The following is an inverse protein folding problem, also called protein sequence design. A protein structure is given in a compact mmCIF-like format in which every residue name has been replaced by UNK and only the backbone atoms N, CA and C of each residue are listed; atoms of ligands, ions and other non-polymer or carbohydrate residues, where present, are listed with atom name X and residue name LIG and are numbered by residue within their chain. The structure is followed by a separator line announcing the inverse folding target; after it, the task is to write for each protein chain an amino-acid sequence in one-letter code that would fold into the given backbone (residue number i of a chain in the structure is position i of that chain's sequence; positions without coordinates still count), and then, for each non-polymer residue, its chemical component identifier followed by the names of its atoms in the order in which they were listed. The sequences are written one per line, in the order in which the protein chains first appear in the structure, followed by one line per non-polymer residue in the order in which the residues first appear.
data_IF_130784834002
#
_entry.id   IF_130784834002
#
_cell.length_a   1.000
_cell.length_b   1.000
_cell.length_c   1.000
_cell.angle_alpha   90.00
_cell.angle_beta   90.00
_cell.angle_gamma   90.00
#
_symmetry.space_group_name_H-M   'P 1'
#
loop_
_entity.id
_entity.type
_entity.pdbx_description
1 polymer ?
#
# COMPACT_ATOMS: atom_id res chain seq x y z
N UNK A 1 16.08 10.35 -19.36
CA UNK A 1 14.13 10.81 -19.32
C UNK A 1 14.97 12.58 -19.01
N UNK A 2 14.17 13.29 -19.99
CA UNK A 2 13.78 14.55 -19.34
C UNK A 2 12.03 15.34 -18.87
N UNK A 3 12.32 15.52 -18.15
CA UNK A 3 11.41 16.60 -17.12
C UNK A 3 11.43 17.75 -17.28
N UNK A 4 10.29 18.30 -18.70
CA UNK A 4 10.06 19.24 -18.10
C UNK A 4 9.18 19.83 -16.93
N UNK A 5 9.46 20.73 -15.86
CA UNK A 5 8.67 20.90 -14.78
C UNK A 5 8.06 22.36 -14.67
N UNK A 6 7.20 22.49 -14.50
CA UNK A 6 6.31 24.33 -14.67
C UNK A 6 5.65 23.92 -13.22
N UNK A 7 6.04 25.09 -11.71
CA UNK A 7 5.64 25.00 -10.74
C UNK A 7 5.36 26.60 -10.61
N UNK A 8 3.54 26.08 -9.63
CA UNK A 8 2.62 27.71 -9.54
C UNK A 8 2.47 27.34 -8.33
N UNK A 9 1.29 28.56 -7.75
CA UNK A 9 0.70 28.40 -6.70
C UNK A 9 -0.41 27.31 -6.54
N UNK A 10 -0.95 27.38 -7.98
CA UNK A 10 -2.31 26.30 -7.93
C UNK A 10 -1.58 24.82 -8.60
N UNK A 11 -0.41 24.34 -9.25
CA UNK A 11 -0.22 23.22 -9.92
C UNK A 11 1.35 22.98 -10.15
N UNK A 12 1.75 21.65 -9.57
CA UNK A 12 2.59 21.30 -10.26
C UNK A 12 2.67 20.52 -11.47
N UNK A 13 2.60 20.81 -13.06
CA UNK A 13 2.99 20.60 -14.20
C UNK A 13 4.49 19.65 -14.79
N UNK A 14 4.33 18.48 -15.15
CA UNK A 14 5.29 17.90 -15.50
C UNK A 14 5.15 17.08 -17.00
N UNK A 15 5.89 17.51 -17.80
CA UNK A 15 6.25 16.63 -19.37
C UNK A 15 7.68 16.03 -19.56
N UNK A 16 7.50 14.55 -19.35
CA UNK A 16 8.65 13.26 -19.48
C UNK A 16 9.04 13.03 -21.19
N UNK A 17 10.04 13.56 -21.48
CA UNK A 17 10.55 13.34 -22.78
C UNK A 17 11.73 12.12 -22.49
N UNK A 18 11.03 10.80 -23.04
CA UNK A 18 12.31 10.17 -23.21
C UNK A 18 13.67 10.20 -23.65
N UNK A 19 14.60 9.64 -23.06
CA UNK A 19 15.75 9.87 -24.13
C UNK A 19 16.24 8.36 -23.93
N UNK A 20 17.71 8.46 -24.91
CA UNK A 20 18.37 6.61 -25.59
C UNK A 20 18.22 5.41 -25.06
N UNK A 21 18.30 5.84 -23.53
CA UNK A 21 18.93 4.98 -22.52
C UNK A 21 17.54 4.76 -21.77
N UNK A 22 16.19 5.16 -21.93
CA UNK A 22 15.10 5.46 -21.38
C UNK A 22 14.49 4.02 -21.58
N UNK A 23 13.40 3.57 -20.98
CA UNK A 23 12.99 2.38 -21.29
C UNK A 23 10.75 2.25 -21.18
N UNK A 24 10.61 2.00 -22.25
CA UNK A 24 9.13 1.82 -22.13
C UNK A 24 8.40 0.65 -20.89
N UNK A 25 9.05 -0.11 -20.62
CA UNK A 25 8.31 -1.57 -20.11
C UNK A 25 9.21 -1.45 -18.72
N UNK A 26 8.47 -1.84 -17.45
CA UNK A 26 8.73 -1.83 -16.37
C UNK A 26 8.07 -3.09 -15.76
N UNK A 27 8.61 -4.22 -15.58
CA UNK A 27 8.12 -5.51 -15.44
C UNK A 27 7.11 -5.60 -15.99
N UNK A 28 5.79 -6.08 -15.19
CA UNK A 28 4.23 -6.33 -15.65
C UNK A 28 3.81 -4.85 -16.32
N UNK A 29 4.58 -3.37 -16.20
CA UNK A 29 3.67 -2.26 -16.31
C UNK A 29 4.56 -1.31 -18.03
N UNK A 30 4.14 -0.85 -18.56
CA UNK A 30 4.29 -0.17 -19.65
C UNK A 30 4.41 1.26 -19.09
N UNK A 31 5.08 2.19 -19.73
CA UNK A 31 5.07 3.73 -19.95
C UNK A 31 3.77 4.30 -20.44
N UNK A 32 2.85 5.48 -20.05
CA UNK A 32 1.82 5.70 -20.15
C UNK A 32 2.02 6.87 -20.90
N UNK A 33 0.94 7.89 -20.79
CA UNK A 33 0.77 9.70 -21.15
C UNK A 33 2.13 9.93 -20.62
N UNK A 34 2.58 10.78 -21.28
CA UNK A 34 3.89 11.52 -21.27
C UNK A 34 3.95 12.88 -20.17
N UNK A 35 2.83 12.90 -19.34
CA UNK A 35 2.33 14.04 -19.15
C UNK A 35 1.66 13.95 -17.43
N UNK A 36 2.03 14.61 -15.99
CA UNK A 36 0.81 14.53 -14.91
C UNK A 36 0.86 16.06 -14.15
N UNK A 37 -0.08 16.51 -13.88
CA UNK A 37 -0.23 17.30 -13.16
C UNK A 37 -0.72 16.99 -11.47
N UNK A 38 -0.35 17.48 -10.60
CA UNK A 38 -1.21 17.64 -9.12
C UNK A 38 -1.02 19.09 -8.67
N UNK A 39 -2.67 19.30 -8.23
CA UNK A 39 -3.02 20.49 -8.30
C UNK A 39 -3.28 20.78 -6.60
N UNK A 40 -2.92 22.14 -5.99
CA UNK A 40 -2.78 22.46 -4.76
C UNK A 40 -4.29 22.23 -3.97
N UNK A 41 -4.12 22.12 -2.61
CA UNK A 41 -5.76 22.55 -2.20
C UNK A 41 -5.86 23.64 -2.07
N UNK A 42 -6.99 24.29 -1.48
CA UNK A 42 -7.06 25.89 -1.58
C UNK A 42 -6.70 26.45 -0.55
N UNK A 43 -5.86 27.78 -0.85
CA UNK A 43 -4.94 28.21 0.58
C UNK A 43 -3.25 27.97 1.00
N UNK A 44 -3.18 26.68 -0.19
CA UNK A 44 -2.26 25.77 0.52
C UNK A 44 -1.20 25.31 -0.97
N UNK A 45 -0.97 26.70 -1.68
CA UNK A 45 -0.32 26.68 -3.16
C UNK A 45 1.05 25.86 -3.38
N UNK A 46 1.89 25.37 -4.69
CA UNK A 46 3.47 25.11 -4.42
C UNK A 46 4.60 26.34 -4.82
N UNK A 47 4.09 27.54 -4.44
CA UNK A 47 4.87 28.32 -4.08
C UNK A 47 6.17 28.22 -3.25
N UNK A 48 7.52 28.11 -3.46
CA UNK A 48 8.64 28.23 -2.50
C UNK A 48 8.55 26.51 -2.10
N UNK A 49 8.22 25.81 -2.74
CA UNK A 49 8.48 23.87 -2.60
C UNK A 49 10.30 23.94 -2.78
N UNK A 50 10.59 23.42 -1.81
CA UNK A 50 12.13 23.04 -1.65
C UNK A 50 12.18 22.32 -3.04
N UNK A 51 13.88 22.86 -4.08
CA UNK A 51 13.70 21.91 -5.38
C UNK A 51 13.71 20.13 -5.10
N UNK A 52 14.11 19.67 -3.87
CA UNK A 52 14.45 18.57 -3.40
C UNK A 52 13.31 17.55 -3.56
N UNK A 53 11.92 18.23 -2.33
CA UNK A 53 10.53 18.08 -2.91
C UNK A 53 10.11 18.04 -4.00
N UNK A 54 9.95 18.60 -4.79
CA UNK A 54 9.99 18.78 -6.43
C UNK A 54 10.37 17.34 -7.20
N UNK A 55 11.68 17.29 -7.14
CA UNK A 55 12.53 16.16 -7.47
C UNK A 55 12.48 14.91 -7.21
N UNK A 56 12.53 14.55 -5.53
CA UNK A 56 11.38 13.47 -5.33
C UNK A 56 10.25 13.32 -5.71
N UNK A 57 9.40 14.28 -6.05
CA UNK A 57 8.10 13.74 -6.32
C UNK A 57 8.22 13.52 -7.91
N UNK A 58 8.94 14.21 -8.95
CA UNK A 58 8.93 13.81 -10.31
C UNK A 58 9.60 12.50 -10.31
N UNK A 59 10.75 12.00 -9.54
CA UNK A 59 11.42 11.12 -9.30
C UNK A 59 10.69 9.40 -9.10
N UNK A 60 9.68 10.08 -8.22
CA UNK A 60 8.59 8.88 -7.38
C UNK A 60 7.76 8.33 -8.76
N UNK A 61 7.40 9.33 -9.17
CA UNK A 61 6.38 8.69 -11.00
C UNK A 61 7.58 8.65 -12.13
N UNK A 62 8.80 8.95 -12.49
CA UNK A 62 9.28 8.92 -13.77
C UNK A 62 10.26 7.73 -13.79
N UNK A 63 10.68 7.24 -12.17
CA UNK A 63 11.79 6.20 -12.16
C UNK A 63 11.93 4.94 -12.97
N UNK A 64 10.58 4.37 -13.18
CA UNK A 64 10.39 3.24 -13.54
C UNK A 64 10.52 3.32 -15.13
N UNK A 65 10.52 4.10 -15.82
CA UNK A 65 11.28 4.57 -17.17
C UNK A 65 12.52 5.18 -17.55
N UNK A 66 13.21 5.81 -16.25
CA UNK A 66 14.65 6.47 -16.47
C UNK A 66 15.13 5.56 -16.52
N UNK A 67 16.37 5.93 -17.41
CA UNK A 67 17.40 5.30 -17.46
C UNK A 67 18.73 5.28 -16.69
N UNK A 68 19.90 6.14 -17.43
CA UNK A 68 21.28 6.39 -16.22
C UNK A 68 21.32 8.16 -15.61
N UNK A 69 20.43 8.80 -16.35
CA UNK A 69 20.01 10.19 -16.39
C UNK A 69 18.22 11.01 -15.94
N UNK A 70 17.99 11.44 -15.14
CA UNK A 70 16.97 12.68 -15.09
C UNK A 70 17.34 13.92 -15.34
N UNK A 71 16.79 14.64 -15.97
CA UNK A 71 17.22 16.04 -16.05
C UNK A 71 15.64 16.77 -15.88
N UNK A 72 15.75 17.76 -14.75
CA UNK A 72 14.69 18.36 -14.56
C UNK A 72 14.60 20.09 -14.92
N UNK A 73 14.16 20.30 -16.02
CA UNK A 73 14.22 21.10 -17.08
C UNK A 73 12.96 22.13 -16.17
N UNK A 74 13.34 23.32 -15.27
CA UNK A 74 12.23 24.30 -14.68
C UNK A 74 13.17 24.33 -12.89
N UNK A 75 13.87 23.50 -12.78
CA UNK A 75 14.58 23.70 -11.47
C UNK A 75 15.55 23.45 -11.88
N UNK A 76 16.62 24.52 -11.00
CA UNK A 76 17.95 24.74 -11.44
C UNK A 76 18.78 23.92 -11.26
N UNK A 77 18.42 22.90 -10.02
CA UNK A 77 19.06 21.77 -9.31
C UNK A 77 18.71 21.40 -8.30
N UNK A 78 19.49 19.74 -7.48
CA UNK A 78 18.85 19.36 -6.68
C UNK A 78 20.10 19.56 -5.26
N UNK A 79 20.10 19.57 -4.28
CA UNK A 79 21.46 18.89 -2.91
C UNK A 79 21.99 18.06 -3.50
N UNK A 80 23.53 18.13 -3.02
CA UNK A 80 24.38 17.13 -3.69
C UNK A 80 23.69 15.48 -2.54
N UNK A 81 22.96 16.50 -1.29
CA UNK A 81 22.46 14.83 -0.43
C UNK A 81 21.38 14.04 -1.31
N UNK A 82 20.49 14.57 -2.05
CA UNK A 82 19.54 14.26 -2.54
C UNK A 82 20.09 13.53 -4.23
N UNK A 83 20.81 14.23 -4.55
CA UNK A 83 21.47 13.53 -5.80
C UNK A 83 22.17 12.69 -5.59
N UNK A 84 23.18 12.42 -4.65
CA UNK A 84 23.85 10.81 -3.88
C UNK A 84 23.43 10.10 -3.55
N UNK A 85 22.00 10.14 -3.18
CA UNK A 85 21.08 9.30 -2.70
C UNK A 85 20.14 8.74 -3.60
N UNK A 86 20.07 9.55 -4.92
CA UNK A 86 18.94 8.50 -6.03
C UNK A 86 20.20 8.50 -6.85
N UNK A 87 21.35 8.83 -6.68
CA UNK A 87 22.72 7.23 -7.51
C UNK A 87 23.04 6.40 -7.12
N UNK A 88 22.58 6.40 -5.13
CA UNK A 88 23.34 5.06 -4.44
C UNK A 88 22.05 4.48 -4.83
N UNK A 89 20.50 4.62 -4.75
CA UNK A 89 19.56 3.85 -4.72
C UNK A 89 19.29 3.49 -5.92
N UNK A 90 18.94 4.15 -7.17
CA UNK A 90 18.89 3.67 -8.65
C UNK A 90 19.70 3.54 -9.45
N UNK A 91 21.34 4.23 -9.62
CA UNK A 91 22.04 4.36 -10.36
C UNK A 91 21.59 5.64 -11.24
N UNK A 92 20.72 6.41 -11.33
CA UNK A 92 19.83 7.57 -11.91
C UNK A 92 20.73 8.90 -11.23
N UNK A 93 21.59 9.58 -12.92
CA UNK A 93 22.19 10.97 -12.35
C UNK A 93 21.16 12.03 -11.97
N UNK A 94 21.10 13.19 -11.03
CA UNK A 94 20.68 14.11 -10.92
C UNK A 94 21.31 15.59 -11.15
N UNK A 95 21.23 16.68 -11.81
CA UNK A 95 22.11 17.90 -11.70
C UNK A 95 22.10 18.17 -10.15
N UNK A 96 23.17 18.20 -9.90
CA UNK A 96 23.40 18.57 -8.45
C UNK A 96 23.35 20.51 -8.29
N UNK A 97 23.13 21.33 -7.53
CA UNK A 97 23.43 22.49 -8.00
C UNK A 97 24.24 22.90 -6.32
N UNK A 98 25.78 23.10 -5.86
CA UNK A 98 26.82 22.88 -4.91
C UNK A 98 26.44 23.97 -3.93
N UNK A 99 25.38 25.40 -4.40
CA UNK A 99 24.89 26.63 -3.53
C UNK A 99 23.24 25.83 -3.26
N UNK A 100 22.44 25.13 -3.31
CA UNK A 100 21.77 24.73 -2.64
C UNK A 100 21.76 24.06 -2.04
N UNK A 101 21.50 23.77 -0.10
CA UNK A 101 21.50 23.27 0.85
C UNK A 101 20.62 22.57 0.68
N UNK A 102 20.95 21.16 1.60
CA UNK A 102 19.65 20.72 1.50
C UNK A 102 18.59 20.33 2.59
N UNK A 103 17.56 20.02 1.98
CA UNK A 103 16.08 20.25 2.77
C UNK A 103 16.47 20.02 4.17
N UNK A 104 16.12 20.82 5.06
CA UNK A 104 15.77 20.25 6.64
C UNK A 104 14.49 20.61 7.06
N UNK A 105 14.33 19.84 8.12
CA UNK A 105 12.56 19.24 8.34
C UNK A 105 12.78 20.70 9.68
N UNK A 106 11.53 21.25 10.41
CA UNK A 106 11.78 21.92 11.09
C UNK A 106 11.54 21.38 12.43
N UNK A 107 12.35 21.60 13.55
CA UNK A 107 13.21 20.94 14.52
C UNK A 107 11.61 20.57 15.74
N UNK A 108 10.33 21.31 15.61
CA UNK A 108 9.23 20.97 16.22
C UNK A 108 8.30 20.71 15.11
N UNK A 109 8.31 19.88 14.31
CA UNK A 109 7.67 19.47 13.08
C UNK A 109 6.75 18.72 13.61
N UNK A 110 5.75 17.72 12.85
CA UNK A 110 4.85 16.90 12.76
C UNK A 110 4.87 16.01 11.61
N UNK A 111 4.26 14.82 12.19
CA UNK A 111 4.26 13.82 10.95
C UNK A 111 3.44 13.90 9.84
N UNK A 112 3.06 13.63 8.78
CA UNK A 112 2.57 13.61 7.97
C UNK A 112 1.51 12.17 7.43
N UNK A 113 0.30 12.40 7.33
CA UNK A 113 0.13 10.80 6.84
C UNK A 113 -0.89 10.95 5.67
N UNK A 114 -0.15 10.00 4.62
CA UNK A 114 -1.03 9.32 3.14
C UNK A 114 -2.19 8.89 3.55
N UNK A 115 -2.87 8.95 3.70
CA UNK A 115 -4.51 9.02 4.12
C UNK A 115 -4.70 8.24 3.13
N UNK A 116 -5.72 7.05 3.04
CA UNK A 116 -6.58 6.74 1.61
C UNK A 116 -8.18 6.53 2.20
N UNK A 117 -8.49 6.70 3.45
CA UNK A 117 -9.76 6.47 4.24
C UNK A 117 -10.31 4.69 4.46
N UNK A 118 -8.94 4.01 3.72
CA UNK A 118 -9.23 2.89 4.59
C UNK A 118 -8.69 2.38 5.45
N UNK A 119 -9.03 1.06 6.13
CA UNK A 119 -8.77 0.62 7.46
C UNK A 119 -7.58 0.65 7.60
N UNK A 120 -6.25 0.78 6.94
CA UNK A 120 -5.01 0.31 7.46
C UNK A 120 -4.48 1.81 7.72
N UNK A 121 -4.98 3.03 6.73
CA UNK A 121 -4.40 4.21 6.92
C UNK A 121 -5.38 4.85 7.97
N UNK A 122 -6.55 4.46 8.29
CA UNK A 122 -7.66 4.78 9.59
C UNK A 122 -7.25 4.09 10.91
N UNK A 123 -6.59 3.49 10.87
CA UNK A 123 -5.93 2.68 11.74
C UNK A 123 -4.09 3.72 12.16
N UNK A 124 -3.54 3.91 10.87
CA UNK A 124 -2.58 4.80 11.23
C UNK A 124 -3.01 6.03 11.85
N UNK A 125 -3.72 6.41 11.09
CA UNK A 125 -4.80 8.02 12.08
C UNK A 125 -4.68 8.01 13.20
N UNK A 126 -5.80 6.49 13.88
CA UNK A 126 -6.21 6.58 15.69
C UNK A 126 -4.70 6.35 16.33
N UNK A 127 -3.69 5.80 15.55
CA UNK A 127 -2.22 5.44 16.11
C UNK A 127 -1.58 7.03 16.41
N UNK A 128 -1.62 7.74 15.47
CA UNK A 128 -0.51 9.22 15.14
C UNK A 128 -1.16 10.51 16.24
N UNK A 129 -0.68 11.38 16.50
CA UNK A 129 -0.87 12.20 17.50
C UNK A 129 -2.29 12.90 16.46
N UNK A 130 -3.13 13.50 17.18
CA UNK A 130 -4.58 14.40 16.43
C UNK A 130 -4.00 15.29 15.63
N UNK A 131 -3.23 16.02 15.42
CA UNK A 131 -2.99 17.03 14.88
C UNK A 131 -2.02 16.71 13.46
N UNK A 132 -1.66 15.42 13.11
CA UNK A 132 -1.01 14.71 11.95
C UNK A 132 -2.33 15.17 10.78
N UNK A 133 -1.92 15.70 9.86
CA UNK A 133 -2.57 16.19 8.66
C UNK A 133 -2.81 14.94 7.80
N UNK A 134 -3.85 14.76 7.21
CA UNK A 134 -4.31 13.71 6.72
C UNK A 134 -4.04 14.13 4.98
N UNK A 135 -3.34 13.50 4.21
CA UNK A 135 -3.12 13.98 2.79
C UNK A 135 -3.74 12.54 1.85
N UNK A 136 -4.41 12.92 1.77
CA UNK A 136 -5.25 11.96 0.12
C UNK A 136 -4.17 12.69 -0.94
N UNK A 137 -4.62 11.40 -2.05
CA UNK A 137 -3.95 11.79 -3.03
C UNK A 137 -5.10 11.36 -3.63
N UNK A 138 -6.15 12.09 -4.55
CA UNK A 138 -7.47 12.43 -5.27
C UNK A 138 -7.07 11.89 -6.74
N UNK A 139 -7.38 10.71 -7.46
CA UNK A 139 -6.96 10.26 -8.42
C UNK A 139 -7.83 10.70 -9.42
N UNK A 140 -7.57 11.85 -10.25
CA UNK A 140 -8.52 12.70 -11.23
C UNK A 140 -7.89 11.75 -12.92
N UNK A 141 -8.99 12.25 -13.67
CA UNK A 141 -8.52 11.89 -14.92
C UNK A 141 -7.66 12.83 -15.64
N UNK A 142 -7.26 12.82 -16.61
CA UNK A 142 -5.89 13.22 -17.20
C UNK A 142 -6.69 15.31 -17.15
N UNK A 143 -5.91 16.08 -17.09
CA UNK A 143 -5.98 17.45 -17.35
C UNK A 143 -7.32 17.92 -16.13
N UNK A 144 -7.55 17.02 -14.98
CA UNK A 144 -8.51 17.07 -14.13
C UNK A 144 -10.25 16.50 -14.75
N UNK A 145 -9.88 15.99 -15.64
CA UNK A 145 -11.33 15.65 -16.50
C UNK A 145 -11.69 13.93 -14.87
N UNK A 146 -12.81 13.96 -15.32
CA UNK A 146 -13.47 12.30 -14.43
C UNK A 146 -12.62 11.31 -14.49
N UNK A 147 -11.80 10.62 -13.90
CA UNK A 147 -11.34 9.64 -14.07
C UNK A 147 -12.19 8.19 -14.62
N UNK A 148 -11.58 7.92 -15.85
CA UNK A 148 -12.08 6.86 -16.90
C UNK A 148 -11.93 5.26 -16.06
N UNK A 149 -11.17 5.24 -14.80
CA UNK A 149 -10.23 3.95 -14.03
C UNK A 149 -11.28 3.68 -13.78
N UNK A 150 -11.34 2.53 -12.67
CA UNK A 150 -12.01 1.41 -11.98
C UNK A 150 -11.94 2.11 -10.40
N UNK A 151 -11.26 3.45 -10.30
CA UNK A 151 -10.72 3.80 -8.97
C UNK A 151 -11.99 4.93 -8.74
N UNK A 152 -12.25 4.71 -7.46
CA UNK A 152 -13.89 5.70 -6.92
C UNK A 152 -13.21 6.37 -5.79
N UNK A 153 -13.82 7.71 -5.93
CA UNK A 153 -12.89 8.64 -4.43
C UNK A 153 -14.07 8.47 -3.41
N UNK A 154 -14.91 8.56 -4.13
CA UNK A 154 -16.37 9.12 -3.31
C UNK A 154 -16.32 9.11 -1.66
N UNK A 155 -16.10 7.46 -0.92
CA UNK A 155 -15.92 7.17 0.02
C UNK A 155 -14.89 7.89 0.73
N UNK A 156 -13.70 7.90 0.12
CA UNK A 156 -12.54 8.33 0.85
C UNK A 156 -12.69 10.47 0.99
N UNK A 157 -13.34 10.96 0.06
CA UNK A 157 -13.90 12.34 0.14
C UNK A 157 -14.95 12.23 1.04
N UNK A 158 -15.54 11.23 1.18
CA UNK A 158 -16.90 11.58 2.08
C UNK A 158 -15.65 11.64 3.88
N UNK A 159 -14.97 10.25 3.79
CA UNK A 159 -14.38 10.51 5.08
C UNK A 159 -13.63 11.93 5.53
N UNK A 160 -12.97 11.80 4.45
CA UNK A 160 -12.06 13.09 5.20
C UNK A 160 -13.15 14.77 5.63
N UNK A 161 -14.24 14.90 4.75
CA UNK A 161 -15.06 15.82 4.73
C UNK A 161 -15.92 15.67 6.48
N UNK A 162 -16.49 14.29 6.79
CA UNK A 162 -16.32 14.21 8.10
C UNK A 162 -15.19 14.27 8.96
N UNK A 163 -13.81 14.02 8.68
CA UNK A 163 -12.84 14.05 9.89
C UNK A 163 -12.77 15.71 9.96
N UNK A 164 -12.81 16.38 8.83
CA UNK A 164 -12.70 18.17 8.88
C UNK A 164 -13.62 18.77 9.53
N UNK A 165 -14.45 18.19 9.57
CA UNK A 165 -15.95 18.17 10.44
C UNK A 165 -15.74 18.26 11.40
N UNK A 166 -15.38 17.08 12.47
CA UNK A 166 -14.29 16.79 13.55
C UNK A 166 -13.07 17.58 14.10
N UNK A 167 -12.15 18.24 13.47
CA UNK A 167 -11.38 19.45 13.56
C UNK A 167 -10.33 18.53 12.95
N UNK A 168 -9.90 17.73 12.22
CA UNK A 168 -8.75 17.12 11.73
C UNK A 168 -8.58 18.00 10.78
N UNK A 169 -7.15 18.07 10.73
CA UNK A 169 -6.29 18.88 9.27
C UNK A 169 -6.52 17.63 8.19
N UNK A 170 -7.39 18.06 7.01
CA UNK A 170 -7.18 17.05 5.85
C UNK A 170 -6.92 17.98 4.76
N UNK A 171 -6.58 17.32 3.61
CA UNK A 171 -5.90 17.89 2.15
C UNK A 171 -6.43 16.80 1.20
N UNK A 172 -7.03 16.92 0.45
CA UNK A 172 -7.26 16.61 -1.08
C UNK A 172 -6.58 17.08 -1.99
N UNK A 173 -5.65 16.12 -2.53
CA UNK A 173 -4.50 16.93 -3.75
C UNK A 173 -4.88 16.37 -4.71
N UNK A 174 -5.32 16.61 -5.79
CA UNK A 174 -5.75 16.05 -7.23
C UNK A 174 -4.69 15.56 -7.77
N UNK A 175 -4.66 15.08 -8.43
CA UNK A 175 -3.20 14.23 -9.96
C UNK A 175 -3.69 13.44 -10.48
N UNK A 176 -3.15 13.38 -11.31
CA UNK A 176 -3.75 12.56 -12.39
C UNK A 176 -2.07 11.32 -13.16
N UNK A 177 -1.38 11.17 -11.72
CA UNK A 177 -0.07 10.99 -12.04
C UNK A 177 0.04 9.30 -12.49
N UNK A 178 -1.20 8.81 -12.59
CA UNK A 178 -1.73 6.89 -12.44
C UNK A 178 -1.65 6.94 -13.88
N UNK A 179 -1.70 8.01 -14.52
CA UNK A 179 -2.04 7.59 -16.45
C UNK A 179 -0.59 7.53 -16.48
N UNK A 180 0.45 7.91 -16.47
CA UNK A 180 2.27 8.05 -16.48
C UNK A 180 2.27 6.49 -17.03
N UNK A 181 1.47 5.11 -16.15
CA UNK A 181 1.45 4.10 -16.18
C UNK A 181 0.64 3.17 -16.87
N UNK A 182 0.34 2.32 -17.69
CA UNK A 182 -0.01 1.46 -18.70
C UNK A 182 -0.02 -0.12 -18.12
N UNK A 183 -0.82 -0.82 -17.61
CA UNK A 183 -1.93 -0.66 -17.19
C UNK A 183 -2.52 0.74 -15.90
N UNK A 184 -3.57 1.75 -15.99
CA UNK A 184 -3.60 3.00 -15.29
C UNK A 184 -3.15 2.29 -13.89
N UNK A 185 -2.51 2.85 -12.54
CA UNK A 185 -2.28 2.60 -11.54
C UNK A 185 -1.34 3.66 -11.09
N UNK A 186 -1.24 3.16 -9.91
CA UNK A 186 0.95 4.20 -9.55
C UNK A 186 1.91 3.61 -9.88
N UNK A 187 2.77 4.53 -11.10
CA UNK A 187 3.90 4.56 -11.36
C UNK A 187 4.95 3.18 -10.30
N UNK A 188 4.96 3.88 -9.24
CA UNK A 188 5.56 3.19 -7.99
C UNK A 188 4.79 3.14 -6.99
N UNK A 189 4.69 2.67 -6.07
CA UNK A 189 3.98 2.35 -4.85
C UNK A 189 4.74 3.25 -3.59
N UNK A 190 5.50 4.41 -4.05
CA UNK A 190 5.31 5.30 -3.10
C UNK A 190 5.02 6.92 -4.16
N UNK A 191 4.31 7.01 -5.19
CA UNK A 191 3.81 7.80 -6.01
C UNK A 191 2.47 8.41 -4.90
N UNK A 192 2.50 7.96 -3.95
CA UNK A 192 1.11 8.48 -3.31
C UNK A 192 1.38 9.14 -2.20
N UNK A 193 2.76 9.62 -2.12
CA UNK A 193 3.72 10.58 -1.07
C UNK A 193 3.60 11.93 -1.64
N UNK A 194 3.64 12.24 -3.08
CA UNK A 194 3.90 13.13 -3.99
C UNK A 194 2.79 14.19 -3.23
N UNK A 195 1.36 14.34 -2.86
CA UNK A 195 0.39 14.87 -1.76
C UNK A 195 1.59 15.50 -1.16
N UNK A 196 2.15 14.68 0.19
CA UNK A 196 2.57 15.19 1.26
C UNK A 196 4.41 15.55 1.39
N UNK A 197 4.72 15.26 0.27
CA UNK A 197 6.07 15.66 -0.25
C UNK A 197 5.55 17.58 -0.83
N UNK A 198 5.12 17.52 -1.68
CA UNK A 198 5.07 18.92 -1.94
C UNK A 198 4.06 20.06 -0.97
N UNK A 199 3.46 19.29 0.38
CA UNK A 199 3.07 20.16 1.19
C UNK A 199 4.09 20.05 2.28
N UNK A 200 5.29 19.48 2.06
CA UNK A 200 5.79 19.54 3.34
C UNK A 200 6.19 20.46 4.24
N UNK A 201 6.82 21.84 3.72
CA UNK A 201 7.24 22.92 4.40
C UNK A 201 6.36 23.47 4.74
N UNK A 202 4.95 23.72 4.42
CA UNK A 202 3.88 24.39 4.46
C UNK A 202 3.52 23.54 5.64
N UNK A 203 3.06 22.53 5.82
CA UNK A 203 2.61 21.71 6.68
C UNK A 203 3.45 21.38 7.67
N UNK A 204 4.41 21.68 7.95
CA UNK A 204 5.74 21.50 8.76
C UNK A 204 6.14 19.99 9.19
N UNK A 205 6.29 19.08 7.95
CA UNK A 205 6.34 18.02 8.13
C UNK A 205 7.80 17.42 8.62
N UNK A 206 8.39 16.71 9.25
CA UNK A 206 9.14 15.89 9.54
C UNK A 206 9.70 14.49 9.62
N UNK A 207 8.75 14.02 9.15
CA UNK A 207 8.47 12.30 8.93
C UNK A 207 6.59 12.11 8.28
N UNK A 208 6.58 10.97 7.30
CA UNK A 208 5.40 10.74 6.85
C UNK A 208 5.35 8.93 6.90
N UNK A 209 4.09 9.00 7.32
CA UNK A 209 3.26 7.82 7.44
C UNK A 209 2.37 6.82 6.69
N UNK A 210 2.10 5.69 6.12
CA UNK A 210 1.06 5.43 5.51
C UNK A 210 0.20 4.53 6.37
N UNK A 211 -0.59 3.63 5.85
CA UNK A 211 -1.28 2.50 6.34
C UNK A 211 -0.44 0.97 5.41
N UNK A 212 1.03 0.86 5.65
CA UNK A 212 1.32 -0.10 5.64
C UNK A 212 1.81 -1.14 6.77
N UNK A 213 0.87 -2.13 6.51
CA UNK A 213 0.83 -3.44 7.59
C UNK A 213 1.77 -4.02 7.67
N UNK A 214 2.05 -5.03 8.15
CA UNK A 214 2.82 -6.16 8.37
C UNK A 214 3.05 -6.94 7.27
N UNK A 215 1.58 -7.22 6.64
CA UNK A 215 1.76 -8.12 5.75
C UNK A 215 3.03 -7.18 4.45
N UNK A 216 2.85 -5.92 4.42
CA UNK A 216 3.44 -4.71 3.27
C UNK A 216 4.95 -4.58 3.76
N UNK A 217 5.27 -4.45 5.03
CA UNK A 217 6.20 -3.80 5.60
C UNK A 217 7.74 -5.47 5.80
N UNK A 218 6.70 -6.39 6.09
CA UNK A 218 7.79 -7.51 6.42
C UNK A 218 7.75 -8.71 5.42
N UNK A 219 6.28 -8.82 4.39
CA UNK A 219 6.24 -9.67 4.05
C UNK A 219 5.58 -11.06 4.27
N UNK A 220 5.49 -10.66 5.67
CA UNK A 220 4.40 -11.82 6.06
C UNK A 220 3.13 -11.93 5.10
N UNK A 221 2.53 -13.11 5.32
CA UNK A 221 1.08 -13.45 4.30
C UNK A 221 1.98 -13.48 2.68
N UNK A 222 3.04 -13.23 1.98
CA UNK A 222 3.73 -13.06 0.80
C UNK A 222 4.18 -14.49 0.50
N UNK A 223 4.14 -14.73 -0.73
CA UNK A 223 5.28 -16.23 -1.26
C UNK A 223 6.43 -16.28 -0.14
N UNK A 224 6.97 -15.11 -0.07
CA UNK A 224 8.64 -14.21 0.39
C UNK A 224 8.84 -14.79 2.01
N UNK A 225 7.41 -15.64 2.39
CA UNK A 225 7.57 -15.26 3.94
C UNK A 225 7.75 -14.00 4.74
N UNK A 226 8.12 -13.81 6.34
CA UNK A 226 8.66 -12.55 6.77
C UNK A 226 10.24 -12.47 6.26
N UNK A 227 10.71 -10.93 5.91
CA UNK A 227 11.82 -10.68 5.72
C UNK A 227 11.76 -9.00 6.62
N UNK A 228 12.70 -9.10 7.19
CA UNK A 228 13.18 -7.66 7.96
C UNK A 228 12.77 -6.64 7.00
N UNK A 229 12.08 -5.52 7.61
CA UNK A 229 12.35 -4.00 6.88
C UNK A 229 13.86 -3.54 6.34
N UNK A 230 15.49 -3.81 7.00
CA UNK A 230 16.42 -3.82 6.43
C UNK A 230 16.90 -4.33 5.79
N UNK A 231 16.38 -5.48 5.25
CA UNK A 231 17.04 -6.37 4.33
C UNK A 231 16.20 -6.93 3.26
N UNK A 232 14.96 -5.57 2.94
CA UNK A 232 14.29 -5.67 1.63
C UNK A 232 15.00 -4.01 0.92
N UNK A 233 15.96 -4.09 -0.44
CA UNK A 233 15.89 -2.93 -0.72
C UNK A 233 15.13 -2.42 -1.39
N UNK A 234 13.58 -2.47 -1.48
CA UNK A 234 12.56 -1.43 -1.66
C UNK A 234 12.37 -1.04 -0.40
N UNK A 235 12.46 -1.42 0.79
CA UNK A 235 12.52 -0.35 2.00
C UNK A 235 13.92 0.32 1.82
N UNK A 236 14.90 -0.27 2.29
CA UNK A 236 16.32 0.41 1.94
C UNK A 236 16.49 1.88 1.35
N UNK A 237 16.13 1.34 -0.49
CA UNK A 237 15.92 2.76 -1.57
C UNK A 237 14.78 3.51 -0.98
N UNK A 238 13.96 3.34 -0.32
CA UNK A 238 12.56 3.83 0.31
C UNK A 238 13.30 5.32 0.98
N UNK A 239 13.71 4.57 2.78
CA UNK A 239 13.84 5.55 3.35
C UNK A 239 15.38 6.13 3.57
N UNK A 240 16.15 5.89 2.37
CA UNK A 240 17.36 6.14 2.08
C UNK A 240 16.81 7.91 1.12
N UNK A 241 16.08 7.81 0.29
CA UNK A 241 15.70 8.70 -0.23
C UNK A 241 14.73 9.74 0.34
N UNK A 242 13.84 9.44 1.38
CA UNK A 242 13.19 10.48 1.80
C UNK A 242 13.99 10.91 3.24
N UNK A 243 14.57 10.15 3.44
CA UNK A 243 15.63 11.05 4.50
C UNK A 243 16.37 11.55 4.21
N UNK A 244 17.11 12.02 2.82
CA UNK A 244 17.98 12.87 2.15
C UNK A 244 17.51 13.89 1.26
N UNK A 245 15.91 14.35 1.98
CA UNK A 245 15.33 15.26 1.57
C UNK A 245 14.75 15.65 3.71
N UNK A 246 15.06 15.13 4.28
CA UNK A 246 15.01 15.28 5.85
C UNK A 246 13.46 15.11 5.87
N UNK A 247 13.09 13.91 5.32
CA UNK A 247 11.63 13.75 5.76
C UNK A 247 11.35 12.24 5.44
N UNK A 248 11.80 11.34 6.72
CA UNK A 248 11.90 10.01 7.11
C UNK A 248 10.59 9.32 7.04
N UNK A 249 10.99 8.38 6.54
CA UNK A 249 9.39 7.07 6.52
C UNK A 249 9.38 6.46 8.29
N UNK A 250 7.97 6.63 8.71
CA UNK A 250 7.96 6.84 10.13
C UNK A 250 6.27 5.68 10.00
N UNK A 251 6.65 4.51 9.35
CA UNK A 251 4.94 3.57 9.01
C UNK A 251 5.03 3.18 10.43
N UNK A 252 3.67 3.97 11.34
CA UNK A 252 3.16 3.85 12.44
C UNK A 252 2.80 2.47 12.66
N UNK A 253 1.98 1.80 11.86
CA UNK A 253 0.77 0.66 11.50
C UNK A 253 2.26 -0.59 10.77
N UNK A 254 3.46 -0.87 10.83
CA UNK A 254 4.02 -1.58 10.52
C UNK A 254 4.12 -3.07 10.92
N UNK A 255 3.79 -2.56 12.05
CA UNK A 255 3.50 -3.84 13.52
C UNK A 255 2.63 -4.39 13.33
N UNK A 256 1.52 -4.31 12.66
CA UNK A 256 0.56 -4.46 12.76
C UNK A 256 0.14 -5.29 11.39
N UNK A 257 -0.76 -6.31 11.16
CA UNK A 257 -1.59 -7.01 10.35
C UNK A 257 -2.52 -6.72 9.96
N UNK A 258 -3.32 -6.89 8.57
CA UNK A 258 -4.21 -6.10 8.82
C UNK A 258 -5.52 -6.66 9.44
N UNK A 259 -5.65 -7.52 10.33
CA UNK A 259 -5.93 -8.09 11.47
C UNK A 259 -6.18 -7.29 12.18
N UNK A 260 -4.87 -6.81 13.04
CA UNK A 260 -4.81 -5.89 14.05
C UNK A 260 -5.14 -4.52 13.77
N UNK A 261 -4.68 -4.08 12.36
CA UNK A 261 -5.72 -2.50 11.90
C UNK A 261 -7.16 -2.59 11.79
N UNK A 262 -7.64 -3.72 11.42
CA UNK A 262 -9.30 -3.93 11.43
C UNK A 262 -9.79 -3.58 13.52
N UNK A 263 -9.47 -4.37 13.79
CA UNK A 263 -9.07 -4.52 15.27
C UNK A 263 -9.16 -2.70 15.98
N UNK A 264 -8.08 -2.09 15.45
CA UNK A 264 -8.10 -0.79 16.44
C UNK A 264 -9.34 -0.02 15.72
N UNK A 265 -9.30 0.21 14.55
CA UNK A 265 -10.41 1.05 13.88
C UNK A 265 -11.80 0.50 14.37
N UNK A 266 -12.10 -0.89 14.30
CA UNK A 266 -13.48 -1.37 15.05
C UNK A 266 -13.60 -0.80 16.41
N UNK A 267 -12.58 -1.10 17.10
CA UNK A 267 -12.46 -0.38 18.16
C UNK A 267 -12.69 1.24 18.55
N UNK A 268 -12.25 1.92 17.69
CA UNK A 268 -12.22 3.60 17.25
C UNK A 268 -13.73 4.27 16.90
N UNK A 269 -13.72 5.11 17.30
CA UNK A 269 -15.48 5.76 16.52
C UNK A 269 -15.60 6.14 14.81
N UNK A 270 -14.28 5.70 14.10
CA UNK A 270 -14.23 5.79 12.71
C UNK A 270 -14.58 4.30 11.82
N UNK A 271 -14.83 3.88 12.56
CA UNK A 271 -15.59 2.27 11.66
C UNK A 271 -16.42 2.71 11.15
N UNK A 272 -17.59 3.39 11.00
CA UNK A 272 -18.80 4.05 9.99
C UNK A 272 -18.10 4.85 8.93
N UNK A 273 -17.33 5.51 9.01
CA UNK A 273 -16.45 6.42 7.98
C UNK A 273 -15.55 5.59 6.85
N UNK A 274 -14.93 4.59 7.42
CA UNK A 274 -14.36 3.92 6.97
C UNK A 274 -14.08 2.99 5.75
N UNK A 275 -13.63 2.96 4.35
CA UNK A 275 -14.08 2.26 3.78
C UNK A 275 -12.63 1.25 2.85
N UNK A 276 -12.34 0.34 2.79
CA UNK A 276 -11.09 0.16 2.22
C UNK A 276 -11.57 -1.04 -0.13
N UNK A 277 -12.29 -0.38 -0.04
CA UNK A 277 -13.29 -0.62 -1.61
C UNK A 277 -12.85 0.71 -2.28
N UNK A 278 -12.31 0.68 -3.85
CA UNK A 278 -11.80 1.42 -4.52
C UNK A 278 -12.75 1.23 -5.35
N UNK A 279 -13.57 0.32 -5.88
CA UNK A 279 -14.49 0.49 -7.02
C UNK A 279 -15.90 0.36 -6.82
N UNK A 280 -15.86 0.72 -5.57
CA UNK A 280 -17.55 0.92 -5.01
C UNK A 280 -17.42 2.89 -4.93
N UNK A 281 -18.34 3.54 -4.90
CA UNK A 281 -18.60 5.27 -4.50
C UNK A 281 -18.68 5.15 -3.24
N UNK A 282 -20.05 5.70 -2.54
CA UNK A 282 -19.95 5.63 -1.29
C UNK A 282 -20.20 4.22 -0.71
N UNK A 283 -20.95 3.72 -1.18
CA UNK A 283 -21.05 1.83 -0.77
C UNK A 283 -19.56 1.28 -1.14
N UNK A 284 -19.49 0.02 -0.35
CA UNK A 284 -18.58 -0.81 -1.58
C UNK A 284 -18.85 -1.77 -2.50
N UNK A 285 -18.21 -2.10 -3.31
CA UNK A 285 -18.97 -2.52 -4.65
C UNK A 285 -19.36 -3.83 -4.21
N UNK A 286 -19.37 -4.47 -3.29
CA UNK A 286 -19.92 -5.82 -3.08
C UNK A 286 -19.37 -7.29 -3.77
N UNK A 287 -17.97 -6.99 -4.18
CA UNK A 287 -17.36 -8.05 -5.57
C UNK A 287 -16.36 -8.24 -5.70
N UNK A 288 -15.47 -7.23 -5.34
CA UNK A 288 -14.49 -7.35 -5.53
C UNK A 288 -13.71 -7.90 -4.50
N UNK A 289 -12.01 -8.45 -5.03
CA UNK A 289 -11.20 -9.27 -4.01
C UNK A 289 -11.19 -8.55 -2.26
N UNK A 290 -10.73 -7.29 -2.64
CA UNK A 290 -10.91 -6.33 -1.51
C UNK A 290 -11.90 -6.51 -0.43
N UNK A 291 -13.51 -6.42 -0.63
CA UNK A 291 -14.60 -6.85 -0.07
C UNK A 291 -14.79 -8.59 -0.19
N UNK A 292 -14.10 -9.07 -0.59
CA UNK A 292 -14.45 -10.58 -0.38
C UNK A 292 -13.77 -10.70 1.20
N UNK A 293 -12.19 -10.16 0.80
CA UNK A 293 -11.50 -10.48 2.45
C UNK A 293 -11.67 -9.44 3.51
N UNK A 294 -11.89 -8.29 3.32
CA UNK A 294 -12.20 -7.27 4.36
C UNK A 294 -13.40 -7.80 4.88
N UNK A 295 -14.39 -8.08 3.72
CA UNK A 295 -15.76 -8.50 4.31
C UNK A 295 -15.52 -9.82 5.18
N UNK A 296 -14.76 -10.85 4.86
CA UNK A 296 -14.68 -11.97 5.85
C UNK A 296 -14.26 -11.58 7.19
N UNK A 297 -12.73 -10.67 6.83
CA UNK A 297 -12.83 -10.25 8.48
C UNK A 297 -13.36 -9.38 8.77
N UNK A 298 -14.26 -8.18 8.66
CA UNK A 298 -15.35 -7.50 9.40
C UNK A 298 -16.29 -8.91 9.87
N UNK A 299 -16.88 -9.36 9.10
CA UNK A 299 -17.65 -10.83 9.66
C UNK A 299 -17.09 -11.58 10.62
N UNK A 300 -15.60 -12.17 10.77
CA UNK A 300 -15.13 -12.79 11.68
C UNK A 300 -14.75 -11.64 13.09
N UNK A 301 -14.94 -10.93 12.95
CA UNK A 301 -14.52 -9.59 14.15
C UNK A 301 -16.09 -9.27 14.70
N UNK A 302 -16.72 -9.06 14.17
CA UNK A 302 -18.22 -8.75 14.24
C UNK A 302 -19.39 -9.83 14.54
N UNK A 303 -18.62 -11.02 14.87
CA UNK A 303 -19.79 -11.98 14.59
C UNK A 303 -20.60 -11.85 13.57
N UNK A 304 -20.63 -11.54 12.77
CA UNK A 304 -21.81 -11.46 11.68
C UNK A 304 -21.38 -12.46 10.28
N UNK A 305 -22.52 -13.14 10.31
CA UNK A 305 -22.54 -14.74 9.66
C UNK A 305 -22.51 -14.25 8.16
N UNK A 306 -21.83 -15.14 7.31
CA UNK A 306 -21.81 -14.95 5.72
C UNK A 306 -23.04 -16.18 5.82
N UNK A 307 -24.22 -16.12 4.81
CA UNK A 307 -24.59 -16.97 4.16
C UNK A 307 -23.67 -17.70 2.37
N UNK A 308 -24.33 -18.91 2.65
CA UNK A 308 -23.94 -19.36 0.77
C UNK A 308 -24.11 -18.54 -0.36
N UNK A 309 -25.23 -17.58 0.01
CA UNK A 309 -25.52 -16.83 -1.66
C UNK A 309 -24.30 -15.62 -1.24
N UNK A 310 -24.49 -15.09 -0.36
CA UNK A 310 -23.20 -14.09 -0.02
C UNK A 310 -21.93 -14.64 -0.72
N UNK A 311 -21.58 -15.65 -0.40
CA UNK A 311 -20.11 -16.41 -0.68
C UNK A 311 -19.71 -16.51 -2.14
N UNK A 312 -21.07 -17.15 -2.75
CA UNK A 312 -21.05 -16.92 -4.13
C UNK A 312 -21.00 -16.23 -5.13
N UNK A 313 -22.02 -14.66 -5.06
CA UNK A 313 -21.30 -14.21 -5.77
C UNK A 313 -20.19 -13.18 -5.69
N UNK A 314 -19.40 -13.75 -4.48
CA UNK A 314 -17.59 -13.15 -4.92
C UNK A 314 -16.98 -14.61 -5.78
N UNK A 315 -17.36 -15.80 -5.66
CA UNK A 315 -17.20 -17.07 -6.26
C UNK A 315 -17.25 -16.63 -7.65
N UNK A 316 -18.27 -16.08 -8.14
CA UNK A 316 -18.15 -15.84 -9.67
C UNK A 316 -16.91 -14.48 -10.59
N UNK A 317 -16.91 -13.86 -9.17
CA UNK A 317 -15.79 -13.07 -9.57
C UNK A 317 -14.66 -13.48 -9.83
N UNK A 318 -13.75 -13.50 -11.65
CA UNK A 318 -13.35 -14.18 -11.94
C UNK A 318 -11.44 -13.68 -10.72
N UNK A 319 -11.51 -12.13 -10.68
CA UNK A 319 -10.23 -11.59 -9.90
C UNK A 319 -10.16 -12.05 -8.59
N UNK A 320 -11.68 -12.83 -7.42
CA UNK A 320 -11.75 -13.12 -6.55
C UNK A 320 -10.97 -14.60 -6.66
N UNK A 321 -11.77 -15.58 -7.70
CA UNK A 321 -10.94 -16.43 -7.92
C UNK A 321 -9.70 -16.85 -8.16
N UNK A 322 -8.73 -16.14 -8.94
CA UNK A 322 -7.33 -15.52 -9.09
C UNK A 322 -6.95 -15.68 -8.06
N UNK A 323 -6.83 -15.06 -6.87
CA UNK A 323 -6.53 -15.22 -5.77
C UNK A 323 -6.46 -16.38 -4.62
N UNK A 324 -7.85 -17.24 -4.84
CA UNK A 324 -7.74 -17.97 -4.18
C UNK A 324 -7.23 -19.20 -4.86
N UNK A 325 -6.88 -18.93 -5.64
CA UNK A 325 -6.01 -20.05 -6.64
C UNK A 325 -4.37 -20.05 -6.46
N UNK A 326 -4.01 -19.41 -5.92
CA UNK A 326 -2.82 -18.76 -5.98
C UNK A 326 -2.36 -19.23 -4.84
N UNK A 327 -0.70 -20.11 -5.44
CA UNK A 327 0.11 -20.73 -4.32
C UNK A 327 1.36 -20.24 -4.63
N UNK A 328 2.12 -20.00 -3.24
CA UNK A 328 1.20 -19.51 -2.06
C UNK A 328 0.35 -18.52 -2.08
N UNK A 329 -0.54 -18.92 -1.25
CA UNK A 329 -1.73 -17.56 -1.39
C UNK A 329 -1.58 -16.27 -0.67
N UNK A 330 -1.72 -15.29 -1.31
CA UNK A 330 -1.26 -13.95 -0.96
C UNK A 330 -2.43 -13.13 0.35
N UNK A 331 -2.29 -13.05 1.28
CA UNK A 331 -2.55 -12.68 2.63
C UNK A 331 -2.85 -14.05 3.59
N UNK A 332 -2.16 -14.82 3.27
CA UNK A 332 -2.23 -16.45 3.78
C UNK A 332 -2.72 -16.31 5.30
N UNK A 333 -1.69 -15.70 6.00
CA UNK A 333 -1.77 -14.66 7.43
C UNK A 333 -3.54 -14.26 7.89
N UNK A 334 -3.81 -14.02 6.82
CA UNK A 334 -5.22 -13.06 7.22
C UNK A 334 -6.17 -13.68 6.75
N UNK A 335 -6.06 -15.36 5.54
CA UNK A 335 -6.83 -15.99 5.68
C UNK A 335 -7.20 -17.09 6.37
N UNK A 336 -5.75 -17.34 7.03
CA UNK A 336 -5.78 -18.21 8.09
C UNK A 336 -5.97 -18.11 9.34
N UNK A 337 -6.40 -16.58 10.12
CA UNK A 337 -7.40 -16.31 10.86
C UNK A 337 -8.16 -15.82 10.93
N UNK A 338 -8.96 -15.82 9.60
CA UNK A 338 -10.43 -15.63 9.24
C UNK A 338 -10.32 -17.41 9.24
N UNK A 339 -10.09 -18.16 8.89
CA UNK A 339 -10.81 -19.98 8.66
C UNK A 339 -10.57 -20.66 10.08
N UNK A 340 -9.42 -19.97 10.87
CA UNK A 340 -9.32 -20.70 12.35
C UNK A 340 -10.37 -20.49 13.15
N UNK A 341 -11.40 -19.43 13.08
CA UNK A 341 -12.39 -18.72 13.56
C UNK A 341 -14.15 -19.21 12.64
N UNK A 342 -13.83 -19.94 11.60
CA UNK A 342 -14.84 -20.14 10.85
C UNK A 342 -15.47 -21.94 11.36
N UNK A 343 -16.44 -21.19 11.52
CA UNK A 343 -17.63 -22.38 11.90
C UNK A 343 -18.99 -22.92 11.12
N UNK A 344 -18.46 -22.34 9.75
CA UNK A 344 -19.72 -22.78 8.50
C UNK A 344 -19.23 -23.94 7.83
N UNK A 345 -20.58 -24.39 6.56
CA UNK A 345 -20.09 -25.14 5.53
C UNK A 345 -19.74 -25.28 4.17
N UNK A 346 -19.21 -23.81 4.42
CA UNK A 346 -19.36 -23.89 2.70
C UNK A 346 -18.06 -24.24 2.19
N UNK A 347 -17.91 -25.10 1.18
CA UNK A 347 -17.08 -25.94 0.35
C UNK A 347 -15.58 -25.10 0.21
N UNK A 348 -15.57 -23.95 -0.23
CA UNK A 348 -14.86 -23.67 -0.99
C UNK A 348 -13.78 -22.90 0.53
N UNK A 349 -14.55 -22.15 1.61
CA UNK A 349 -13.97 -21.85 3.04
C UNK A 349 -12.96 -23.74 3.47
N UNK A 350 -13.52 -24.84 3.48
CA UNK A 350 -13.55 -25.76 3.76
C UNK A 350 -12.17 -25.88 3.30
N UNK A 351 -11.75 -26.31 1.88
CA UNK A 351 -11.12 -26.68 1.06
C UNK A 351 -9.99 -25.19 1.35
N UNK A 352 -9.86 -24.51 1.42
CA UNK A 352 -8.96 -23.59 2.17
C UNK A 352 -8.64 -23.82 3.55
N UNK A 353 -9.34 -23.95 4.19
CA UNK A 353 -8.78 -24.50 5.46
C UNK A 353 -7.85 -25.48 5.55
N UNK A 354 -8.17 -26.55 4.98
CA UNK A 354 -7.32 -27.41 4.84
C UNK A 354 -6.00 -27.15 3.91
N UNK A 355 -6.03 -26.89 3.40
CA UNK A 355 -4.37 -26.36 2.39
C UNK A 355 -4.35 -25.51 2.89
N UNK A 356 -4.29 -24.59 4.09
CA UNK A 356 -3.52 -23.86 4.68
C UNK A 356 -3.32 -24.47 6.26
N UNK A 357 -3.72 -25.35 6.19
CA UNK A 357 -3.59 -26.51 7.26
C UNK A 357 -3.36 -25.25 8.63
N UNK A 358 -4.96 -24.34 8.89
CA UNK A 358 -4.69 -23.85 9.75
C UNK A 358 -4.96 -24.35 11.10
N UNK A 359 -5.01 -25.73 11.53
CA UNK A 359 -5.25 -26.64 12.71
C UNK A 359 -3.65 -26.49 13.31
N UNK A 360 -2.67 -26.67 12.05
CA UNK A 360 -1.15 -26.72 12.62
C UNK A 360 -0.58 -25.16 13.13
N UNK A 361 -1.30 -24.10 12.74
CA UNK A 361 -0.26 -22.58 13.53
C UNK A 361 -1.65 -21.91 13.84
N UNK A 362 -0.96 -21.01 14.81
CA UNK A 362 -2.01 -20.01 15.55
C UNK A 362 -1.98 -18.90 14.73
N UNK A 363 -3.18 -18.63 14.12
CA UNK A 363 -2.92 -17.30 13.46
C UNK A 363 -3.32 -16.37 14.83
N UNK A 364 -3.65 -16.68 15.81
CA UNK A 364 -4.36 -15.66 16.80
C UNK A 364 -3.33 -14.36 17.25
N UNK A 365 -2.16 -14.80 16.90
CA UNK A 365 -0.42 -13.64 16.92
C UNK A 365 -0.96 -12.83 16.41
N UNK A 366 -1.50 -12.68 15.01
CA UNK A 366 -1.79 -11.79 14.13
C UNK A 366 -2.86 -10.75 14.99
N UNK A 367 -3.72 -10.86 15.64
CA UNK A 367 -4.34 -10.16 16.14
C UNK A 367 -3.40 -8.98 17.62
N UNK A 368 -2.46 -9.46 17.57
CA UNK A 368 -1.55 -8.66 18.66
C UNK A 368 -0.38 -7.47 17.45
N UNK A 369 0.37 -6.73 18.30
CA UNK A 369 1.42 -6.21 17.33
C UNK A 369 2.97 -6.76 17.44
N UNK A 370 3.64 -6.58 16.54
CA UNK A 370 4.91 -6.89 16.60
C UNK A 370 5.78 -5.94 17.12
N UNK A 371 6.31 -5.88 18.66
CA UNK A 371 7.20 -4.61 18.92
C UNK A 371 8.23 -4.26 18.20
N UNK A 372 8.83 -4.98 17.43
CA UNK A 372 10.15 -4.32 16.94
C UNK A 372 9.76 -3.67 15.67
N UNK A 373 8.73 -2.77 15.28
CA UNK A 373 8.51 -2.36 14.57
C UNK A 373 8.18 -1.37 14.81
N UNK A 374 8.25 -1.07 16.22
CA UNK A 374 8.64 0.65 17.09
C UNK A 374 9.55 0.93 16.60
N UNK A 375 10.99 0.09 16.04
CA UNK A 375 12.25 0.80 16.00
C UNK A 375 11.83 1.56 14.61
N UNK A 376 11.01 1.19 13.48
CA UNK A 376 10.41 2.36 12.19
C UNK A 376 10.17 3.68 12.66
N UNK A 377 9.32 3.72 13.58
CA UNK A 377 8.75 5.22 14.15
C UNK A 377 9.78 6.15 14.46
N UNK A 378 9.29 7.52 13.72
CA UNK A 378 10.16 8.31 14.15
C UNK A 378 10.63 8.67 15.70
N UNK A 379 11.58 8.83 16.43
CA UNK A 379 11.65 8.92 17.39
C UNK A 379 11.08 9.83 18.18
N UNK A 380 10.76 11.01 17.69
CA UNK A 380 9.97 11.91 18.91
C UNK A 380 8.41 11.63 18.87
N UNK A 381 8.12 10.38 18.03
CA UNK A 381 6.68 9.71 18.04
C UNK A 381 6.09 8.24 18.68
N UNK A 382 7.27 7.56 18.73
CA UNK A 382 7.64 6.03 19.26
C UNK A 382 6.96 6.16 20.40
N UNK A 383 6.93 7.01 20.91
CA UNK A 383 6.61 7.05 22.71
C UNK A 383 5.19 7.29 22.88
N UNK A 384 4.36 8.37 21.99
CA UNK A 384 3.19 8.37 21.88
C UNK A 384 2.24 6.93 21.26
N UNK A 385 3.18 6.95 20.16
CA UNK A 385 2.29 5.58 19.40
C UNK A 385 2.70 4.34 20.13
N UNK A 386 3.43 3.86 20.67
CA UNK A 386 3.43 2.50 21.78
C UNK A 386 2.09 2.56 22.69
N UNK A 387 2.31 4.27 23.29
CA UNK A 387 1.24 4.05 24.16
C UNK A 387 -0.13 4.43 23.82
N UNK A 388 -0.52 4.74 22.51
CA UNK A 388 -1.55 4.61 21.61
C UNK A 388 -2.02 2.76 21.37
N UNK A 389 -0.89 2.25 21.01
CA UNK A 389 -1.19 0.99 20.51
C UNK A 389 -1.24 0.10 21.49
N UNK A 390 -1.45 0.55 23.16
CA UNK A 390 -1.47 -0.30 24.26
C UNK A 390 -2.74 -0.19 24.97
N UNK A 391 -3.35 0.86 24.27
CA UNK A 391 -4.90 1.22 24.00
C UNK A 391 -5.42 0.38 23.69
N UNK A 392 -5.05 -0.20 22.24
CA UNK A 392 -6.22 -1.11 21.39
C UNK A 392 -5.59 -2.50 21.46
N UNK A 393 -4.49 -3.20 21.87
CA UNK A 393 -3.79 -3.92 21.16
C UNK A 393 -2.63 -4.45 22.04
N UNK A 394 -2.33 -5.79 22.54
CA UNK A 394 -1.56 -6.89 23.23
C UNK A 394 0.01 -6.54 22.52
N UNK A 395 1.17 -5.93 23.01
CA UNK A 395 2.49 -6.61 22.04
C UNK A 395 2.66 -8.00 21.68
N UNK A 396 3.18 -8.52 21.00
CA UNK A 396 3.20 -9.95 20.96
C UNK A 396 4.44 -10.09 22.06
N UNK A 397 4.26 -11.49 22.11
CA UNK A 397 5.13 -12.28 23.38
C UNK A 397 6.35 -12.32 22.54
N UNK A 398 8.12 -12.52 23.30
CA UNK A 398 9.19 -12.74 22.81
C UNK A 398 8.80 -14.62 21.78
N UNK A 399 8.30 -15.35 22.07
CA UNK A 399 7.78 -16.65 20.92
C UNK A 399 6.98 -16.28 20.11
N UNK A 400 5.80 -15.39 19.86
CA UNK A 400 5.22 -14.78 19.51
C UNK A 400 5.90 -14.15 18.34
N UNK A 401 7.06 -13.17 18.76
CA UNK A 401 7.67 -12.73 17.39
C UNK A 401 8.61 -13.70 16.86
N UNK A 402 9.64 -14.66 17.51
CA UNK A 402 10.20 -15.47 16.80
C UNK A 402 9.24 -16.55 15.76
N UNK A 403 8.23 -16.58 16.13
CA UNK A 403 6.90 -16.92 15.34
C UNK A 403 6.81 -16.55 14.16
N UNK A 404 6.56 -15.13 14.19
CA UNK A 404 6.50 -14.36 12.86
C UNK A 404 7.81 -14.33 12.00
N UNK A 405 8.83 -14.06 12.67
CA UNK A 405 10.08 -14.09 12.13
C UNK A 405 10.40 -15.25 10.97
N UNK A 406 9.91 -16.43 11.50
CA UNK A 406 10.29 -17.59 11.00
C UNK A 406 8.67 -17.84 10.14
N UNK A 407 7.86 -17.24 10.15
CA UNK A 407 6.75 -17.58 9.45
C UNK A 407 7.19 -17.72 8.13
N UNK A 408 6.41 -18.72 6.89
CA UNK A 408 6.89 -19.47 5.98
C UNK A 408 5.44 -19.61 5.04
N UNK A 409 4.72 -18.79 3.85
CA UNK A 409 3.48 -19.19 3.82
C UNK A 409 3.42 -21.04 3.30
N UNK A 410 2.07 -21.52 3.63
CA UNK A 410 1.93 -22.69 3.03
C UNK A 410 2.20 -22.87 2.03
N UNK A 411 3.11 -23.57 1.11
CA UNK A 411 2.90 -24.18 -0.47
C UNK A 411 2.05 -24.99 -0.79
N UNK A 412 1.48 -26.04 -1.44
CA UNK A 412 0.67 -26.62 -2.24
C UNK A 412 1.03 -27.85 -1.00
N UNK A 413 0.04 -27.99 0.17
CA UNK A 413 0.02 -28.74 1.45
C UNK A 413 -0.62 -29.70 1.88
N UNK A 414 -1.51 -29.87 0.94
CA UNK A 414 -2.70 -30.97 0.61
C UNK A 414 -3.44 -30.61 -0.55
N UNK A 415 -2.41 -31.93 -2.20
CA UNK A 415 -2.59 -31.62 -2.86
C UNK A 415 -4.43 -31.86 -3.52
N UNK A 416 -4.75 -32.71 -3.07
CA UNK A 416 -6.16 -33.44 -3.27
C UNK A 416 -6.99 -32.12 -2.79
N UNK A 417 -6.89 -31.38 -1.86
CA UNK A 417 -7.84 -30.12 -1.48
C UNK A 417 -7.68 -28.88 -2.65
N UNK A 418 -6.23 -29.01 -2.73
CA UNK A 418 -5.98 -27.77 -4.13
C UNK A 418 -6.67 -27.96 -4.97
N UNK A 419 -6.88 -29.62 -5.48
CA UNK A 419 -7.08 -30.23 -7.18
C UNK A 419 -9.06 -29.48 -6.20
N UNK A 420 -9.69 -30.03 -5.76
CA UNK A 420 -10.72 -29.59 -5.32
C UNK A 420 -10.53 -28.31 -5.27
N UNK A 421 -10.12 -27.90 -4.72
CA UNK A 421 -10.75 -26.24 -4.87
C UNK A 421 -10.84 -25.87 -6.04
N UNK A 422 -9.65 -25.73 -7.06
CA UNK A 422 -9.40 -25.57 -8.22
C UNK A 422 -10.79 -25.85 -9.19
N UNK A 423 -11.25 -26.92 -8.70
CA UNK A 423 -12.66 -27.60 -9.71
C UNK A 423 -13.86 -26.81 -8.75
N UNK A 424 -13.87 -26.72 -7.74
CA UNK A 424 -14.69 -26.13 -7.47
C UNK A 424 -15.08 -24.09 -8.00
N UNK A 425 -13.89 -24.13 -8.04
CA UNK A 425 -14.25 -22.72 -8.47
C UNK A 425 -13.92 -22.44 -10.10
N UNK A 426 -13.94 -23.64 -10.60
CA UNK A 426 -14.03 -23.44 -11.86
C UNK A 426 -15.49 -24.02 -12.40
N UNK A 427 -16.00 -24.16 -10.94
CA UNK A 427 -17.71 -24.75 -11.38
C UNK A 427 -18.60 -23.46 -11.10
N UNK A 428 -17.75 -22.47 -10.72
CA UNK A 428 -17.95 -20.65 -10.88
C UNK A 428 -17.96 -19.88 -11.50
N UNK A 429 -17.58 -20.59 -12.84
CA UNK A 429 -16.80 -20.16 -14.18
C UNK A 429 -18.18 -20.24 -15.39
N UNK A 430 -18.43 -19.10 -15.91
CA UNK A 430 -18.78 -19.00 -17.19
C UNK A 430 -18.62 -19.42 -18.21
N UNK A 431 -19.02 -19.85 -18.94
CA UNK A 431 -19.05 -20.89 -20.28
C UNK A 431 -17.77 -20.28 -20.98
N UNK A 432 -17.59 -19.46 -21.40
CA UNK A 432 -16.52 -18.55 -21.87
C UNK A 432 -15.33 -18.66 -21.37
N UNK A 433 -14.91 -18.49 -19.77
CA UNK A 433 -14.07 -18.48 -18.91
C UNK A 433 -13.37 -19.78 -18.72
N UNK A 434 -14.12 -20.98 -19.42
CA UNK A 434 -13.67 -21.77 -18.45
C UNK A 434 -12.21 -22.69 -18.94
N UNK A 435 -11.63 -22.05 -20.48
CA UNK A 435 -10.55 -23.04 -21.58
C UNK A 435 -9.18 -22.14 -21.13
N UNK A 436 -9.20 -20.85 -20.05
CA UNK A 436 -8.51 -20.12 -19.61
C UNK A 436 -7.70 -20.06 -18.55
N UNK A 437 -8.41 -21.00 -17.45
CA UNK A 437 -8.20 -21.21 -16.03
C UNK A 437 -7.09 -22.50 -15.81
N UNK A 438 -7.65 -23.68 -17.15
CA UNK A 438 -7.07 -24.87 -16.80
C UNK A 438 -5.62 -24.48 -17.42
N UNK A 439 -5.27 -24.16 -18.17
CA UNK A 439 -3.95 -23.60 -18.94
C UNK A 439 -3.24 -22.60 -18.55
N UNK A 440 -3.83 -21.96 -17.32
CA UNK A 440 -2.72 -20.69 -16.43
C UNK A 440 -2.76 -21.84 -14.87
N UNK A 441 -3.50 -22.62 -14.59
CA UNK A 441 -3.10 -23.63 -13.37
C UNK A 441 -2.18 -24.92 -14.06
N UNK A 442 -1.55 -24.84 -14.82
CA UNK A 442 -0.39 -25.74 -15.34
C UNK A 442 0.51 -25.57 -14.03
N UNK A 443 0.79 -26.13 -13.26
CA UNK A 443 2.04 -25.41 -12.03
C UNK A 443 3.40 -25.78 -13.13
N UNK A 444 4.03 -24.20 -12.80
CA UNK A 444 5.32 -24.02 -13.44
C UNK A 444 6.11 -25.10 -13.18
N UNK A 445 6.81 -26.19 -14.57
CA UNK A 445 7.74 -27.15 -14.08
C UNK A 445 8.51 -27.05 -12.60
N UNK A 446 8.66 -25.70 -12.88
CA UNK A 446 10.24 -24.89 -11.75
C UNK A 446 9.46 -25.18 -10.35
N UNK A 447 8.59 -24.98 -10.06
CA UNK A 447 8.19 -25.37 -8.54
C UNK A 447 8.08 -26.44 -8.05
N UNK A 448 7.50 -27.60 -8.68
CA UNK A 448 7.91 -29.03 -8.67
C UNK A 448 8.84 -29.27 -7.69
N UNK A 449 10.15 -28.80 -8.18
CA UNK A 449 11.60 -29.07 -7.77
C UNK A 449 12.03 -28.08 -6.79
N UNK A 450 11.11 -27.26 -6.03
CA UNK A 450 11.70 -26.28 -4.83
C UNK A 450 11.10 -26.59 -3.29
N UNK A 451 9.75 -27.81 -3.39
CA UNK A 451 9.12 -28.19 -2.44
C UNK A 451 8.96 -29.40 -2.09
N UNK A 452 9.56 -30.16 -3.21
CA UNK A 452 9.22 -31.96 -3.37
C UNK A 452 10.25 -32.43 -3.26
N UNK A 453 11.16 -32.15 -1.42
CA UNK A 453 12.30 -33.35 -0.98
C UNK A 453 11.50 -33.03 0.64
N UNK A 454 11.39 -34.31 0.98
CA UNK A 454 11.72 -34.29 2.65
C UNK A 454 12.92 -34.96 2.73
N UNK A 455 13.49 -34.27 3.83
CA UNK A 455 14.71 -34.86 4.05
C UNK A 455 14.20 -35.17 5.60
#
# INVERSE_FOLDING_TARGET
MIAGVEISTSSLEVVLTPEEDDTEEAGRARAGRRRFGVWAPDGHGFDGVHPDLVALSVLLVAQPWTGSRLVLRGVDGVSERLAAAVRSAYGIELTADPRLEPRSAPADGRPGLAFSGGVDSTAAMVLLPRETPLLFLNRVGPDRSPSTSQYQSAAALRALDELSREGRETYAVDTDLEHTRRPTGFPTHWANAVPALLLADRLRLHSISWGMVLEAAFMVGSAGGFQDWSGRRAMRRLSALFAAVDLPVSPVVAGLSEIATARVVHGSPYSSITQSCIQGSVEACGRCKKCFRKGLLDAALSSKRWTSADLDVFYREEPVRRVLSEVPLHHENVYGFLLSGYAGSDRVLSLMRRQLRVEGADHTLFDRYYPDALRLVHRSHRAHVRSALLQHLGPMSADEVARVQAWRPVGVADAQAHEELLSTLQGYATSTARTSLRERLALPSRLRRRFGRPG
#
